data_IF_969666563201
#
_entry.id   IF_969666563201
#
_cell.length_a   1.000
_cell.length_b   1.000
_cell.length_c   1.000
_cell.angle_alpha   90.00
_cell.angle_beta   90.00
_cell.angle_gamma   90.00
#
_symmetry.space_group_name_H-M   'P 1'
#
loop_
_entity.id
_entity.type
_entity.pdbx_description
1 polymer ?
#
# COMPACT_ATOMS: atom_id res chain seq x y z
N UNK A 1 -26.70 -0.20 1.04
CA UNK A 1 -25.34 -0.59 1.29
C UNK A 1 -24.44 0.68 1.67
N UNK A 2 -24.23 1.23 2.90
CA UNK A 2 -23.34 2.47 2.10
C UNK A 2 -21.63 2.03 2.42
N UNK A 3 -20.75 3.14 1.52
CA UNK A 3 -19.75 2.69 1.21
C UNK A 3 -18.64 2.78 2.21
N UNK A 4 -18.16 1.10 3.17
CA UNK A 4 -17.27 1.32 3.79
C UNK A 4 -15.71 2.29 3.18
N UNK A 5 -15.53 3.45 3.42
CA UNK A 5 -14.09 4.49 2.61
C UNK A 5 -13.14 4.03 3.55
N UNK A 6 -13.60 4.19 4.72
CA UNK A 6 -12.30 4.21 6.16
C UNK A 6 -12.53 3.00 5.90
N UNK A 7 -12.91 2.10 6.15
CA UNK A 7 -12.00 0.27 6.63
C UNK A 7 -11.04 -0.06 5.79
N UNK A 8 -11.35 0.12 4.47
CA UNK A 8 -10.10 0.17 3.40
C UNK A 8 -9.08 0.53 3.95
N UNK A 9 -8.93 1.60 4.11
CA UNK A 9 -7.14 2.23 4.02
C UNK A 9 -6.73 1.40 5.44
N UNK A 10 -7.63 0.69 6.34
CA UNK A 10 -6.79 0.37 7.06
C UNK A 10 -6.10 -0.98 6.97
N UNK A 11 -7.00 -1.45 6.05
CA UNK A 11 -7.08 -2.69 5.97
C UNK A 11 -5.96 -3.14 4.51
N UNK A 12 -6.13 -1.94 3.63
CA UNK A 12 -4.91 -1.73 2.69
C UNK A 12 -3.81 -1.40 3.11
N UNK A 13 -3.58 -0.90 4.43
CA UNK A 13 -2.22 -0.49 4.99
C UNK A 13 -1.69 -1.89 6.10
N UNK A 14 -2.73 -2.61 6.79
CA UNK A 14 -2.35 -3.77 7.30
C UNK A 14 -2.04 -4.76 6.24
N UNK A 15 -2.76 -5.38 5.17
CA UNK A 15 -1.87 -5.94 3.86
C UNK A 15 -0.91 -5.46 3.38
N UNK A 16 -0.13 -4.18 3.23
CA UNK A 16 1.05 -4.01 3.10
C UNK A 16 2.66 -4.25 3.87
N UNK A 17 2.10 -3.79 5.32
CA UNK A 17 3.01 -4.02 6.30
C UNK A 17 3.00 -5.57 6.60
N UNK A 18 1.83 -6.45 6.51
CA UNK A 18 1.85 -7.50 6.65
C UNK A 18 2.95 -8.37 5.48
N UNK A 19 2.77 -8.15 4.28
CA UNK A 19 4.06 -8.39 3.34
C UNK A 19 5.03 -7.74 3.02
N UNK A 20 4.98 -6.65 3.72
CA UNK A 20 6.37 -6.09 4.26
C UNK A 20 7.66 -6.96 5.46
N UNK A 21 6.42 -7.78 6.07
CA UNK A 21 7.16 -8.53 7.22
C UNK A 21 7.45 -10.18 6.41
N UNK A 22 6.38 -10.57 5.40
CA UNK A 22 7.08 -11.68 5.30
C UNK A 22 8.00 -11.66 3.69
N UNK A 23 8.92 -10.50 3.63
CA UNK A 23 9.42 -10.15 2.12
C UNK A 23 10.46 -10.66 2.97
N UNK A 24 11.57 -11.28 2.05
CA UNK A 24 13.23 -10.96 2.33
C UNK A 24 13.55 -9.78 1.77
N UNK A 25 13.26 -9.21 0.92
CA UNK A 25 13.59 -8.12 0.59
C UNK A 25 12.85 -7.31 0.15
N UNK A 26 12.98 -5.79 -0.14
CA UNK A 26 12.43 -4.59 -0.72
C UNK A 26 11.58 -4.81 -1.77
N UNK A 27 12.89 -5.52 -2.98
CA UNK A 27 12.27 -5.86 -4.33
C UNK A 27 11.14 -6.51 -4.47
N UNK A 28 11.06 -7.69 -3.73
CA UNK A 28 10.43 -8.57 -3.27
C UNK A 28 8.83 -8.08 -3.03
N UNK A 29 8.78 -7.63 -1.82
CA UNK A 29 7.68 -6.68 -1.25
C UNK A 29 6.89 -6.12 -2.61
N UNK A 30 8.04 -5.18 -2.96
CA UNK A 30 7.04 -4.14 -4.12
C UNK A 30 6.73 -5.35 -5.04
N UNK A 31 7.06 -6.22 -5.61
CA UNK A 31 6.90 -7.37 -6.35
C UNK A 31 5.50 -7.68 -6.13
N UNK A 32 5.42 -7.96 -4.89
CA UNK A 32 3.98 -8.72 -4.64
C UNK A 32 2.83 -7.48 -4.19
N UNK A 33 3.32 -6.32 -3.76
CA UNK A 33 2.17 -4.92 -3.76
C UNK A 33 1.64 -4.89 -4.85
N UNK A 34 2.55 -4.70 -6.24
CA UNK A 34 2.16 -5.16 -7.87
C UNK A 34 0.68 -5.89 -7.77
N UNK A 35 0.87 -7.21 -7.39
CA UNK A 35 -0.02 -7.94 -7.47
C UNK A 35 -1.48 -8.03 -7.21
N UNK A 36 -1.36 -6.78 -6.09
CA UNK A 36 -2.56 -6.13 -5.35
C UNK A 36 -3.11 -5.00 -6.14
N UNK A 37 -2.52 -4.43 -7.07
CA UNK A 37 -2.73 -3.08 -7.80
C UNK A 37 -1.92 -1.96 -6.86
N UNK A 38 -1.16 -2.26 -6.14
CA UNK A 38 -0.68 -0.84 -5.27
C UNK A 38 1.16 -1.30 -5.80
N UNK A 39 1.36 0.53 -5.23
CA UNK A 39 2.99 0.87 -5.34
C UNK A 39 3.54 1.65 -4.35
N UNK A 40 4.37 1.84 -3.43
CA UNK A 40 5.00 2.50 -2.67
C UNK A 40 5.52 4.01 -3.58
N UNK A 41 5.36 4.70 -2.84
CA UNK A 41 6.26 6.18 -3.54
C UNK A 41 6.62 6.59 -2.27
N UNK A 42 8.17 7.08 -2.48
CA UNK A 42 8.88 7.83 -1.22
C UNK A 42 8.40 9.08 -1.63
N UNK A 43 8.44 10.06 -0.63
CA UNK A 43 8.31 11.50 -1.28
C UNK A 43 8.99 11.97 0.19
N UNK A 44 8.76 14.12 0.13
CA UNK A 44 9.94 14.35 1.37
C UNK A 44 8.76 14.03 2.61
N UNK A 45 6.99 13.84 2.40
CA UNK A 45 6.47 13.95 3.93
C UNK A 45 6.45 12.78 3.95
N UNK A 46 7.14 11.95 3.78
CA UNK A 46 7.09 10.32 3.96
C UNK A 46 6.55 9.29 3.06
N UNK A 47 6.64 8.42 3.36
CA UNK A 47 5.94 6.77 2.18
C UNK A 47 4.43 6.77 2.38
N UNK A 48 4.05 6.78 0.91
CA UNK A 48 2.61 6.15 0.92
C UNK A 48 2.31 4.72 -0.27
N UNK A 49 0.91 4.61 0.30
CA UNK A 49 0.93 3.46 -0.71
C UNK A 49 -0.11 4.25 -2.05
N UNK A 50 -0.24 3.52 -2.77
CA UNK A 50 -0.86 4.06 -3.82
C UNK A 50 -1.02 3.25 -5.09
N UNK A 51 -2.23 3.44 -5.50
CA UNK A 51 -2.81 2.76 -6.28
C UNK A 51 -2.33 3.10 -7.93
N UNK A 52 -1.58 1.60 -8.46
CA UNK A 52 -1.64 1.51 -9.85
C UNK A 52 -2.23 1.79 -10.95
N UNK A 53 -3.48 1.64 -10.83
CA UNK A 53 -4.36 1.70 -11.84
C UNK A 53 -4.54 3.44 -11.90
N UNK A 54 -4.71 3.85 -10.43
CA UNK A 54 -5.23 5.28 -10.67
C UNK A 54 -3.75 6.27 -10.37
N UNK A 55 -2.80 6.00 -10.06
CA UNK A 55 -1.67 6.83 -10.11
C UNK A 55 -2.27 7.41 -8.22
N UNK A 56 -3.04 7.00 -7.53
CA UNK A 56 -3.46 8.17 -6.55
C UNK A 56 -2.81 8.21 -5.48
N UNK A 57 -2.28 8.46 -4.51
CA UNK A 57 -2.58 8.08 -3.25
C UNK A 57 -3.36 7.84 -2.20
N UNK A 58 -3.00 6.48 -1.71
CA UNK A 58 -4.54 5.75 -0.89
C UNK A 58 -3.95 5.98 0.93
N UNK A 59 -2.99 5.70 1.05
CA UNK A 59 -2.77 6.25 3.21
C UNK A 59 -1.25 6.38 3.17
N UNK A 60 -0.68 6.58 4.34
CA UNK A 60 0.56 6.95 4.12
C UNK A 60 1.05 5.83 5.55
N UNK A 61 2.19 5.30 5.15
CA UNK A 61 2.56 4.64 6.11
C UNK A 61 3.73 5.35 6.88
N UNK A 62 3.48 5.73 8.04
CA UNK A 62 3.50 6.24 9.35
C UNK A 62 4.23 5.24 10.46
#
# INVERSE_FOLDING_TARGET
MNLHHTDNTTEIRALVLRERLLAVSEREWLHRLRGYGYAIRDTAEGRFVTSVLRDAPLCRLT
#
